data_IF_110847505413
#
_entry.id   IF_110847505413
#
_cell.length_a   1.000
_cell.length_b   1.000
_cell.length_c   1.000
_cell.angle_alpha   90.00
_cell.angle_beta   90.00
_cell.angle_gamma   90.00
#
_symmetry.space_group_name_H-M   'P 1'
#
loop_
_entity.id
_entity.type
_entity.pdbx_description
1 polymer ?
#
# COMPACT_ATOMS: atom_id res chain seq x y z
N UNK A 1 2.23 77.16 3.68
CA UNK A 1 3.69 77.89 2.54
C UNK A 1 2.95 77.05 1.30
N UNK A 2 2.59 77.65 0.18
CA UNK A 2 2.08 77.32 -0.96
C UNK A 2 3.17 77.35 -1.91
N UNK A 3 3.72 76.80 -2.61
CA UNK A 3 4.42 76.61 -3.61
C UNK A 3 4.14 76.99 -4.34
N UNK A 4 4.69 78.22 -5.39
CA UNK A 4 4.03 78.71 -6.48
C UNK A 4 5.01 77.70 -7.73
N UNK A 5 4.00 77.76 -8.39
CA UNK A 5 4.30 76.81 -9.89
C UNK A 5 4.81 78.00 -10.87
N UNK A 6 6.18 77.65 -11.24
CA UNK A 6 6.51 78.47 -12.21
C UNK A 6 6.53 77.74 -13.38
N UNK A 7 5.22 78.55 -14.94
CA UNK A 7 5.35 77.76 -15.62
C UNK A 7 7.09 77.96 -16.27
N UNK A 8 7.36 76.38 -16.55
CA UNK A 8 8.52 76.40 -17.80
C UNK A 8 8.26 76.77 -18.86
N UNK A 9 8.82 78.35 -19.26
CA UNK A 9 8.90 78.83 -20.51
C UNK A 9 9.62 77.55 -21.56
N UNK A 10 9.08 76.90 -22.18
CA UNK A 10 9.91 75.88 -23.43
C UNK A 10 10.24 77.25 -24.06
N UNK A 11 11.81 77.98 -24.82
CA UNK A 11 11.93 78.55 -25.37
C UNK A 11 12.33 78.31 -26.61
N UNK A 12 10.64 78.39 -27.67
CA UNK A 12 11.10 77.84 -28.90
C UNK A 12 11.45 78.28 -29.97
N UNK A 13 12.40 79.66 -28.94
CA UNK A 13 13.12 80.08 -30.36
C UNK A 13 14.48 80.11 -29.99
N UNK A 14 14.92 79.19 -29.51
CA UNK A 14 17.05 78.72 -29.18
C UNK A 14 16.41 77.62 -30.10
N UNK A 15 15.40 76.63 -30.92
CA UNK A 15 15.49 75.95 -32.33
C UNK A 15 15.39 76.98 -33.57
N UNK A 16 15.26 78.15 -33.57
CA UNK A 16 14.77 79.31 -34.93
C UNK A 16 15.88 79.46 -35.06
N UNK A 17 17.22 79.48 -34.48
CA UNK A 17 18.74 80.30 -34.76
C UNK A 17 19.19 79.62 -35.61
N UNK A 18 19.09 77.97 -35.36
CA UNK A 18 19.85 77.30 -37.09
C UNK A 18 18.97 76.73 -37.76
N UNK A 19 19.29 77.10 -39.22
CA UNK A 19 18.09 76.94 -40.21
C UNK A 19 17.99 76.12 -40.27
N UNK A 20 16.70 75.61 -40.85
CA UNK A 20 15.97 74.51 -41.46
C UNK A 20 16.85 73.83 -42.22
N UNK A 21 17.20 72.40 -41.31
CA UNK A 21 17.54 71.58 -42.32
C UNK A 21 16.90 71.01 -42.84
N UNK A 22 16.88 71.22 -44.25
CA UNK A 22 16.24 70.72 -45.39
C UNK A 22 16.79 69.07 -45.51
N UNK A 23 16.18 68.13 -45.15
CA UNK A 23 16.63 66.55 -45.91
C UNK A 23 16.48 66.80 -47.23
N UNK A 24 17.78 66.11 -47.44
CA UNK A 24 17.75 65.36 -49.25
C UNK A 24 16.68 64.07 -48.79
N UNK A 25 15.85 64.04 -50.12
CA UNK A 25 15.43 62.27 -49.73
C UNK A 25 16.49 61.26 -50.06
N UNK A 26 17.79 61.82 -50.57
CA UNK A 26 18.40 60.71 -50.38
C UNK A 26 19.18 60.22 -48.77
N UNK A 27 19.35 61.01 -48.15
CA UNK A 27 19.62 61.47 -46.55
C UNK A 27 17.83 60.28 -46.01
N UNK A 28 17.43 61.08 -46.23
CA UNK A 28 16.15 60.18 -45.93
C UNK A 28 15.66 58.43 -46.32
N UNK A 29 16.49 58.36 -47.26
CA UNK A 29 16.66 56.59 -47.59
C UNK A 29 17.27 56.48 -46.85
N UNK A 30 18.48 56.55 -46.76
CA UNK A 30 20.17 56.03 -45.71
C UNK A 30 19.51 55.89 -44.18
N UNK A 31 18.88 57.19 -43.30
CA UNK A 31 18.36 56.60 -41.96
C UNK A 31 17.28 55.74 -42.39
N UNK A 32 16.38 55.54 -43.24
CA UNK A 32 15.86 54.44 -43.61
C UNK A 32 16.22 53.01 -43.59
N UNK A 33 17.08 53.00 -44.12
CA UNK A 33 18.25 52.33 -44.68
C UNK A 33 18.68 51.28 -43.13
N UNK A 34 19.43 52.40 -42.57
CA UNK A 34 19.93 52.16 -41.61
C UNK A 34 19.55 51.50 -40.56
N UNK A 35 18.27 52.49 -40.47
CA UNK A 35 17.27 51.88 -39.25
C UNK A 35 16.61 50.63 -39.28
N UNK A 36 16.05 49.99 -40.53
CA UNK A 36 15.68 49.06 -40.83
C UNK A 36 17.02 48.14 -40.88
N UNK A 37 18.05 48.22 -41.13
CA UNK A 37 19.56 47.23 -40.76
C UNK A 37 19.40 46.97 -39.74
N UNK A 38 19.53 48.04 -38.63
CA UNK A 38 19.66 48.06 -37.23
C UNK A 38 18.68 47.55 -36.13
N UNK A 39 17.70 47.39 -36.55
CA UNK A 39 16.30 46.71 -35.84
C UNK A 39 16.31 45.23 -36.63
N UNK A 40 16.93 45.26 -38.02
CA UNK A 40 17.46 43.44 -38.24
C UNK A 40 18.36 42.87 -36.95
N UNK A 41 19.26 43.62 -37.34
CA UNK A 41 19.92 42.98 -36.28
C UNK A 41 20.01 42.96 -34.63
N UNK A 42 18.77 44.16 -34.00
CA UNK A 42 18.49 43.54 -32.90
C UNK A 42 17.74 42.37 -32.85
N UNK A 43 16.51 42.27 -33.55
CA UNK A 43 15.77 41.37 -33.74
C UNK A 43 16.76 39.67 -34.34
N UNK A 44 17.60 39.77 -34.65
CA UNK A 44 18.14 38.56 -34.91
C UNK A 44 19.16 38.19 -33.23
N UNK A 45 19.41 39.53 -32.75
CA UNK A 45 20.37 38.73 -31.57
C UNK A 45 19.39 38.35 -30.14
N UNK A 46 17.90 39.01 -30.28
CA UNK A 46 17.26 38.38 -29.74
C UNK A 46 16.65 37.12 -29.84
N UNK A 47 16.80 36.51 -31.14
CA UNK A 47 16.31 35.47 -31.87
C UNK A 47 17.75 34.61 -31.13
N UNK A 48 18.43 35.21 -31.96
CA UNK A 48 19.74 33.84 -30.79
C UNK A 48 20.00 33.67 -29.49
N UNK A 49 19.36 35.00 -28.83
CA UNK A 49 19.62 35.03 -27.10
C UNK A 49 18.21 33.67 -27.15
N UNK A 50 17.19 34.08 -27.51
CA UNK A 50 15.91 33.25 -27.30
C UNK A 50 16.35 31.72 -27.39
N UNK A 51 16.81 31.58 -28.73
CA UNK A 51 17.43 30.27 -28.96
C UNK A 51 18.34 29.62 -27.91
N UNK A 52 19.37 30.26 -27.81
CA UNK A 52 20.41 29.44 -26.65
C UNK A 52 19.44 28.99 -24.96
N UNK A 53 19.02 30.10 -25.20
CA UNK A 53 18.35 29.79 -23.75
C UNK A 53 17.23 28.75 -23.96
N UNK A 54 16.37 28.71 -25.01
CA UNK A 54 15.57 27.53 -24.77
C UNK A 54 16.82 26.19 -25.07
N UNK A 55 17.58 26.42 -26.14
CA UNK A 55 18.72 24.64 -26.31
C UNK A 55 19.04 24.54 -24.34
N UNK A 56 19.08 25.57 -24.22
CA UNK A 56 19.94 25.04 -22.19
C UNK A 56 18.89 24.70 -21.60
N UNK A 57 17.54 24.74 -21.51
CA UNK A 57 16.30 24.22 -20.96
C UNK A 57 16.18 23.07 -21.64
N UNK A 58 15.99 22.86 -23.07
CA UNK A 58 15.68 21.50 -23.55
C UNK A 58 17.27 20.45 -22.69
N UNK A 59 17.57 20.62 -22.79
CA UNK A 59 18.81 20.41 -21.96
C UNK A 59 19.31 19.83 -20.60
N UNK A 60 18.45 20.66 -19.96
CA UNK A 60 17.80 20.55 -18.25
C UNK A 60 16.85 19.54 -18.19
N UNK A 61 15.68 19.65 -19.15
CA UNK A 61 14.70 18.77 -18.91
C UNK A 61 14.72 17.50 -19.57
N UNK A 62 16.03 17.26 -20.49
CA UNK A 62 16.64 16.08 -21.27
C UNK A 62 17.11 15.18 -19.71
N UNK A 63 17.99 16.12 -19.39
CA UNK A 63 18.59 15.18 -18.10
C UNK A 63 17.97 15.16 -17.17
N UNK A 64 16.80 15.88 -17.09
CA UNK A 64 16.00 15.23 -15.24
C UNK A 64 15.15 14.04 -15.81
N UNK A 65 14.78 14.32 -17.07
CA UNK A 65 13.97 12.94 -17.74
C UNK A 65 14.54 11.51 -17.36
N UNK A 66 15.73 12.15 -18.10
CA UNK A 66 16.60 11.07 -17.64
C UNK A 66 16.92 10.25 -16.66
N UNK A 67 17.12 11.20 -15.34
CA UNK A 67 17.28 10.76 -14.10
C UNK A 67 16.23 10.26 -13.47
N UNK A 68 15.03 10.81 -13.72
CA UNK A 68 13.91 10.07 -13.95
C UNK A 68 13.58 9.01 -14.15
N UNK A 69 13.68 8.56 -15.08
CA UNK A 69 13.91 7.36 -15.69
C UNK A 69 14.57 6.55 -15.18
N UNK A 70 15.79 6.48 -14.57
CA UNK A 70 16.61 5.40 -14.05
C UNK A 70 16.55 5.52 -13.10
N UNK A 71 15.18 6.37 -12.03
CA UNK A 71 14.99 5.91 -10.87
C UNK A 71 13.73 5.18 -10.68
N UNK A 72 12.92 5.30 -11.81
CA UNK A 72 12.21 4.46 -11.91
C UNK A 72 11.96 3.09 -12.25
N UNK A 73 13.23 2.85 -12.83
CA UNK A 73 14.01 1.38 -12.91
C UNK A 73 14.15 0.54 -11.75
N UNK A 74 14.64 1.95 -10.88
CA UNK A 74 15.59 1.14 -9.73
C UNK A 74 14.63 0.62 -9.36
N UNK A 75 12.90 1.70 -8.80
CA UNK A 75 11.98 1.34 -8.25
C UNK A 75 11.09 -0.03 -8.40
N UNK A 76 10.88 0.18 -9.80
CA UNK A 76 10.75 -1.21 -10.47
C UNK A 76 11.22 -2.28 -9.82
N UNK A 77 12.76 -2.66 -9.97
CA UNK A 77 13.50 -3.42 -9.94
C UNK A 77 13.14 -4.06 -7.93
N UNK A 78 13.06 -2.59 -7.13
CA UNK A 78 13.18 -3.42 -6.06
C UNK A 78 11.75 -3.91 -5.70
N UNK A 79 10.66 -3.04 -6.06
CA UNK A 79 9.09 -3.60 -5.91
C UNK A 79 8.90 -5.23 -6.62
N UNK A 80 9.34 -5.85 -7.83
CA UNK A 80 9.92 -7.45 -7.76
C UNK A 80 10.61 -7.69 -7.02
N UNK A 81 11.93 -7.22 -6.83
CA UNK A 81 12.39 -7.84 -4.94
C UNK A 81 11.40 -8.01 -3.77
N UNK A 82 10.81 -6.99 -3.47
CA UNK A 82 9.81 -7.10 -2.41
C UNK A 82 8.19 -8.13 -2.68
N UNK A 83 7.98 -8.34 -3.99
CA UNK A 83 7.33 -9.44 -4.26
C UNK A 83 7.98 -10.67 -3.97
N UNK A 84 8.98 -10.89 -4.42
CA UNK A 84 9.41 -12.28 -4.15
C UNK A 84 10.02 -12.71 -2.78
N UNK A 85 10.72 -11.72 -2.05
CA UNK A 85 10.44 -11.83 -0.46
C UNK A 85 8.80 -12.13 0.15
N UNK A 86 7.97 -11.14 -0.22
CA UNK A 86 6.69 -11.64 0.24
C UNK A 86 6.54 -13.23 -0.29
N UNK A 87 6.13 -13.60 -1.50
CA UNK A 87 6.20 -15.29 -1.49
C UNK A 87 6.71 -16.03 -0.86
N UNK A 88 8.32 -15.56 -0.47
CA UNK A 88 9.20 -16.65 0.15
C UNK A 88 8.59 -16.23 1.95
N UNK A 89 8.52 -15.42 2.21
CA UNK A 89 7.77 -15.36 3.33
C UNK A 89 6.50 -16.35 3.53
N UNK A 90 5.38 -15.83 2.97
CA UNK A 90 4.11 -16.47 3.20
C UNK A 90 4.35 -18.21 2.72
N UNK A 91 5.72 -18.18 1.86
CA UNK A 91 5.74 -19.86 2.25
C UNK A 91 6.77 -20.76 3.53
N UNK A 92 7.56 -19.78 4.45
CA UNK A 92 7.86 -19.87 4.86
C UNK A 92 6.77 -20.25 6.02
N UNK A 93 5.99 -19.23 6.10
CA UNK A 93 4.62 -19.09 7.08
C UNK A 93 3.77 -20.45 7.03
N UNK A 94 3.88 -20.96 5.86
CA UNK A 94 3.20 -22.22 5.62
C UNK A 94 3.66 -23.37 6.07
N UNK A 95 4.79 -23.45 5.92
CA UNK A 95 5.95 -24.12 6.45
C UNK A 95 5.76 -24.76 7.81
N UNK A 96 6.04 -23.54 8.24
CA UNK A 96 6.15 -23.24 10.23
C UNK A 96 4.79 -23.65 10.67
N UNK A 97 3.68 -23.66 10.27
CA UNK A 97 2.47 -23.79 10.31
C UNK A 97 2.47 -25.26 10.26
N UNK A 98 2.70 -25.84 9.10
CA UNK A 98 2.61 -27.46 8.99
C UNK A 98 3.53 -27.84 10.44
N UNK A 99 4.39 -27.46 10.21
CA UNK A 99 5.28 -27.94 11.45
C UNK A 99 4.82 -28.31 13.31
N UNK A 100 4.36 -26.80 12.97
CA UNK A 100 3.43 -26.65 14.12
C UNK A 100 2.46 -27.58 14.51
N UNK A 101 1.07 -27.66 13.53
CA UNK A 101 0.53 -28.85 13.64
C UNK A 101 1.06 -30.22 13.71
N UNK A 102 2.15 -30.49 13.06
CA UNK A 102 2.90 -32.00 13.22
C UNK A 102 3.22 -32.41 14.63
N UNK A 103 3.84 -31.37 14.98
CA UNK A 103 3.98 -31.13 16.60
C UNK A 103 3.55 -31.23 17.84
N UNK A 104 2.09 -30.16 17.72
CA UNK A 104 0.56 -30.56 18.45
C UNK A 104 0.18 -32.12 18.31
N UNK A 105 0.21 -32.91 16.72
CA UNK A 105 -0.58 -33.68 17.02
C UNK A 105 0.04 -35.40 17.37
N UNK A 106 1.81 -35.17 17.28
CA UNK A 106 2.59 -36.04 18.11
C UNK A 106 2.78 -36.15 19.40
N UNK A 107 2.81 -34.38 19.56
CA UNK A 107 2.67 -34.69 21.23
C UNK A 107 1.27 -35.00 21.87
N UNK A 108 0.09 -34.73 21.17
CA UNK A 108 -1.72 -35.31 21.61
C UNK A 108 -1.26 -36.78 21.28
N UNK A 109 -0.41 -37.51 20.34
CA UNK A 109 -0.57 -39.26 19.99
C UNK A 109 0.15 -39.73 21.17
N UNK A 110 1.70 -38.58 21.69
CA UNK A 110 2.40 -39.52 23.14
C UNK A 110 1.41 -39.46 24.16
N UNK A 111 0.56 -37.80 24.61
CA UNK A 111 -0.31 -38.62 25.50
C UNK A 111 -1.80 -39.34 25.35
N UNK A 112 -2.14 -39.41 24.43
CA UNK A 112 -2.76 -40.91 23.73
C UNK A 112 -2.82 -42.29 24.63
N UNK A 113 -1.28 -42.05 23.78
CA UNK A 113 -0.16 -43.68 24.28
C UNK A 113 -0.27 -43.72 25.60
N UNK A 114 0.09 -42.91 26.34
CA UNK A 114 0.20 -42.45 27.84
C UNK A 114 -0.59 -42.71 28.70
N UNK A 115 -1.84 -42.52 27.93
CA UNK A 115 -3.13 -42.90 28.97
C UNK A 115 -4.03 -44.04 28.57
N UNK A 116 -2.87 -45.01 27.60
CA UNK A 116 -3.43 -46.47 27.43
C UNK A 116 -4.11 -46.14 26.06
N UNK A 117 -4.33 -45.60 25.15
CA UNK A 117 -5.07 -45.52 24.22
C UNK A 117 -4.44 -46.46 22.83
N UNK A 118 -4.84 -47.32 22.57
CA UNK A 118 -4.68 -47.74 21.09
C UNK A 118 -4.17 -46.78 20.22
N UNK A 119 -3.28 -47.31 19.22
CA UNK A 119 -2.84 -46.62 18.16
C UNK A 119 -3.94 -46.38 16.86
N UNK A 120 -4.43 -47.05 17.11
CA UNK A 120 -5.76 -47.42 15.91
C UNK A 120 -7.13 -45.69 16.19
N UNK A 121 -7.08 -45.54 17.17
CA UNK A 121 -8.25 -44.65 17.66
C UNK A 121 -7.44 -43.59 17.72
N UNK A 122 -6.06 -43.60 17.44
CA UNK A 122 -5.62 -41.80 17.72
C UNK A 122 -6.65 -40.41 16.29
N UNK A 123 -6.55 -41.13 15.50
CA UNK A 123 -7.64 -40.21 14.35
C UNK A 123 -8.95 -40.00 14.75
N UNK A 124 -9.62 -41.22 15.36
CA UNK A 124 -10.57 -40.88 16.49
C UNK A 124 -10.99 -39.70 16.86
N UNK A 125 -9.78 -39.91 17.92
CA UNK A 125 -9.75 -38.99 19.27
C UNK A 125 -9.86 -37.44 18.91
N UNK A 126 -8.80 -37.60 18.05
CA UNK A 126 -8.64 -36.44 17.57
C UNK A 126 -9.45 -35.78 16.80
N UNK A 127 -10.68 -36.40 16.10
CA UNK A 127 -11.66 -35.71 15.20
C UNK A 127 -12.63 -35.63 16.40
N UNK A 128 -13.16 -36.58 17.49
CA UNK A 128 -13.76 -36.11 18.78
C UNK A 128 -13.83 -34.69 19.05
N UNK A 129 -12.46 -34.27 19.50
CA UNK A 129 -12.38 -33.34 20.14
C UNK A 129 -11.78 -31.92 19.28
N UNK A 130 -12.79 -30.94 19.34
CA UNK A 130 -11.84 -29.78 18.49
C UNK A 130 -10.68 -29.32 19.26
N UNK A 131 -9.97 -28.50 18.50
CA UNK A 131 -8.71 -28.17 19.02
C UNK A 131 -8.35 -27.94 20.24
N UNK A 132 -9.42 -26.68 20.57
CA UNK A 132 -9.74 -26.11 22.05
C UNK A 132 -10.11 -27.34 23.23
N UNK A 133 -10.46 -28.60 23.08
CA UNK A 133 -11.07 -29.44 23.84
C UNK A 133 -9.74 -30.50 23.83
N UNK A 134 -8.98 -30.48 23.20
CA UNK A 134 -7.71 -31.04 23.51
C UNK A 134 -7.12 -31.49 24.52
N UNK A 135 -7.87 -31.43 25.58
CA UNK A 135 -6.87 -31.27 27.04
C UNK A 135 -7.01 -32.51 27.91
N UNK A 136 -5.75 -32.26 29.04
CA UNK A 136 -5.64 -33.70 29.88
C UNK A 136 -7.19 -34.14 30.73
N UNK A 137 -7.89 -33.06 31.23
CA UNK A 137 -9.22 -33.43 31.86
C UNK A 137 -10.31 -33.80 31.30
N UNK A 138 -10.20 -33.51 29.64
CA UNK A 138 -11.21 -33.90 28.90
C UNK A 138 -11.09 -35.95 28.63
N UNK A 139 -9.73 -35.59 28.11
CA UNK A 139 -8.90 -36.72 27.69
C UNK A 139 -9.88 -38.05 28.82
N UNK A 140 -8.86 -37.58 30.27
CA UNK A 140 -8.63 -38.18 31.36
C UNK A 140 -10.60 -38.43 31.71
N UNK A 141 -11.43 -37.86 31.64
CA UNK A 141 -12.98 -37.77 31.65
C UNK A 141 -13.25 -39.16 30.20
N UNK A 142 -12.94 -39.55 29.44
CA UNK A 142 -13.07 -39.80 28.15
C UNK A 142 -12.52 -41.37 28.37
N UNK A 143 -11.23 -41.02 29.03
CA UNK A 143 -10.74 -43.10 29.95
C UNK A 143 -11.80 -43.27 31.08
N UNK A 144 -12.19 -42.64 31.75
CA UNK A 144 -12.87 -43.17 32.86
C UNK A 144 -14.29 -43.61 32.28
N UNK A 145 -15.08 -42.51 31.14
CA UNK A 145 -16.08 -43.38 30.79
C UNK A 145 -16.76 -44.16 29.81
N UNK A 146 -15.62 -43.99 28.93
CA UNK A 146 -15.63 -45.23 28.20
C UNK A 146 -14.32 -46.19 28.19
N UNK A 147 -13.89 -47.28 28.91
CA UNK A 147 -13.20 -47.88 28.74
C UNK A 147 -13.13 -49.41 27.71
N UNK A 148 -14.18 -49.32 27.75
CA UNK A 148 -14.32 -50.58 26.52
C UNK A 148 -14.31 -50.19 25.39
N UNK A 149 -14.54 -48.92 24.86
CA UNK A 149 -14.24 -48.31 23.56
C UNK A 149 -12.71 -48.05 23.26
N UNK A 150 -12.10 -48.47 24.17
CA UNK A 150 -10.60 -48.05 24.51
C UNK A 150 -10.08 -49.19 24.32
N UNK A 151 -10.46 -50.34 24.55
CA UNK A 151 -10.34 -51.70 24.46
C UNK A 151 -10.77 -52.77 23.48
N UNK A 152 -11.91 -52.39 23.17
CA UNK A 152 -13.00 -53.68 21.56
C UNK A 152 -12.50 -52.61 20.50
N UNK A 153 -13.30 -53.82 19.92
CA UNK A 153 -13.20 -53.35 18.33
C UNK A 153 -14.91 -52.98 17.88
N UNK A 154 -14.95 -52.10 18.56
CA UNK A 154 -16.30 -50.98 18.21
C UNK A 154 -15.97 -50.20 17.74
N UNK A 155 -15.75 -50.10 15.86
CA UNK A 155 -15.31 -48.76 14.94
C UNK A 155 -16.24 -47.49 15.81
N UNK A 156 -17.63 -47.36 15.84
CA UNK A 156 -18.38 -46.29 16.91
C UNK A 156 -17.56 -45.28 17.49
N UNK A 157 -17.29 -44.14 17.55
CA UNK A 157 -16.63 -43.60 18.67
C UNK A 157 -18.16 -42.96 19.68
N UNK A 158 -17.53 -42.62 20.87
CA UNK A 158 -18.36 -41.90 21.61
C UNK A 158 -19.31 -40.92 20.90
N UNK A 159 -20.51 -40.94 20.79
CA UNK A 159 -20.99 -39.38 20.75
C UNK A 159 -20.52 -38.28 21.32
N UNK A 160 -20.31 -37.24 19.99
CA UNK A 160 -19.06 -36.28 20.57
C UNK A 160 -20.07 -35.05 21.23
N UNK A 161 -19.84 -34.72 21.77
CA UNK A 161 -20.60 -33.14 22.59
C UNK A 161 -21.47 -34.27 24.04
N UNK A 162 -20.98 -35.21 24.26
CA UNK A 162 -21.86 -36.00 25.42
C UNK A 162 -21.02 -35.33 26.46
N UNK A 163 -21.49 -34.04 27.28
CA UNK A 163 -21.28 -33.30 28.16
C UNK A 163 -20.28 -33.88 28.96
N UNK A 164 -19.18 -33.66 28.75
CA UNK A 164 -18.30 -33.20 30.23
C UNK A 164 -18.72 -31.99 30.61
N UNK A 165 -19.71 -30.92 30.98
CA UNK A 165 -20.73 -30.34 31.83
C UNK A 165 -21.40 -31.12 32.56
N UNK A 166 -21.18 -30.96 33.79
CA UNK A 166 -21.37 -31.86 35.23
C UNK A 166 -22.83 -31.63 35.28
N UNK A 167 -23.51 -33.06 34.97
CA UNK A 167 -24.82 -33.39 35.42
C UNK A 167 -25.51 -31.98 36.29
N UNK A 168 -26.81 -31.39 35.70
CA UNK A 168 -27.51 -30.33 35.85
C UNK A 168 -28.96 -31.04 35.83
N UNK A 169 -29.70 -32.40 35.82
CA UNK A 169 -31.04 -31.82 35.08
C UNK A 169 -31.82 -31.39 35.04
N UNK A 170 -32.49 -31.48 33.42
CA UNK A 170 -33.01 -30.16 33.25
C UNK A 170 -34.31 -29.19 33.96
N UNK A 171 -33.71 -28.05 34.71
CA UNK A 171 -34.85 -27.74 35.93
C UNK A 171 -36.51 -27.70 34.83
N UNK A 172 -37.05 -28.33 35.34
CA UNK A 172 -38.78 -28.65 34.92
C UNK A 172 -39.05 -26.80 34.67
N UNK A 173 -38.18 -25.77 35.07
CA UNK A 173 -39.05 -24.19 35.00
C UNK A 173 -38.24 -23.56 34.05
N UNK A 174 -37.66 -24.50 32.81
CA UNK A 174 -37.33 -23.85 31.25
C UNK A 174 -38.66 -23.44 30.58
N UNK A 175 -38.64 -22.48 30.22
CA UNK A 175 -39.67 -21.69 29.69
C UNK A 175 -39.99 -22.12 28.24
N UNK A 176 -38.81 -23.01 27.23
CA UNK A 176 -39.09 -23.32 26.70
C UNK A 176 -39.87 -24.81 26.38
N UNK A 177 -39.43 -25.74 27.54
CA UNK A 177 -40.23 -26.79 27.86
C UNK A 177 -41.89 -26.70 28.62
N UNK A 178 -42.02 -25.60 29.15
CA UNK A 178 -43.62 -25.06 29.27
C UNK A 178 -44.16 -24.71 28.09
N UNK A 179 -43.50 -24.37 26.90
CA UNK A 179 -44.15 -24.00 25.39
C UNK A 179 -44.99 -24.95 24.88
N UNK A 180 -43.94 -26.43 24.96
CA UNK A 180 -43.58 -27.48 24.29
C UNK A 180 -45.18 -28.28 24.70
N UNK A 181 -45.14 -28.45 26.24
CA UNK A 181 -46.45 -28.95 27.37
C UNK A 181 -48.07 -28.07 27.59
N UNK A 182 -47.57 -26.98 27.13
CA UNK A 182 -48.87 -25.94 26.98
C UNK A 182 -49.69 -26.16 25.97
N UNK A 183 -49.38 -26.83 25.03
CA UNK A 183 -50.39 -27.23 23.88
C UNK A 183 -51.01 -28.53 24.02
N UNK A 184 -52.21 -28.93 25.22
CA UNK A 184 -53.05 -29.47 24.91
C UNK A 184 -54.22 -29.21 25.20
#
# INVERSE_FOLDING_TARGET
MSKKFEPIKFDIQHFAEEGEKTFTQEEVNDIVKSRIADEKRKKDAEIATLKSAHESEIEAKTKEINQLNESLSSFQDSEKALKKIQKEKDGIESQLNEYIQKEETDAWHTKLKEKGVKEERFEAFTKLFGDEERNDENLDKLVEQYPEWLNKQEETPPPIGAGFDNNVPPSSNDPFLKALNSND
#
